data_IF_793705388782
#
_entry.id   IF_793705388782
#
_cell.length_a   1.000
_cell.length_b   1.000
_cell.length_c   1.000
_cell.angle_alpha   90.00
_cell.angle_beta   90.00
_cell.angle_gamma   90.00
#
_symmetry.space_group_name_H-M   'P 1'
#
loop_
_entity.id
_entity.type
_entity.pdbx_description
1 polymer ?
#
# COMPACT_ATOMS: atom_id res chain seq x y z
N UNK A 1 -101.73 -25.38 -27.86
CA UNK A 1 -102.59 -25.87 -27.06
C UNK A 1 -103.92 -25.35 -27.38
N UNK A 2 -104.76 -26.34 -27.01
CA UNK A 2 -106.31 -26.16 -27.23
C UNK A 2 -106.95 -25.12 -25.84
N UNK A 3 -107.36 -24.13 -25.77
CA UNK A 3 -107.73 -23.30 -25.20
C UNK A 3 -109.10 -24.28 -23.97
N UNK A 4 -108.67 -25.29 -23.54
CA UNK A 4 -109.49 -26.07 -23.45
C UNK A 4 -109.93 -25.64 -21.81
N UNK A 5 -110.59 -24.63 -21.25
CA UNK A 5 -111.14 -24.31 -19.81
C UNK A 5 -111.39 -25.66 -18.87
N UNK A 6 -110.05 -26.24 -18.73
CA UNK A 6 -110.37 -27.38 -17.29
C UNK A 6 -110.83 -26.90 -16.42
N UNK A 7 -111.23 -25.65 -16.08
CA UNK A 7 -112.13 -25.36 -14.78
C UNK A 7 -113.50 -25.53 -15.11
N UNK A 8 -114.03 -24.99 -16.03
CA UNK A 8 -115.30 -25.26 -16.78
C UNK A 8 -115.48 -26.91 -16.71
N UNK A 9 -114.29 -27.59 -17.45
CA UNK A 9 -114.71 -29.34 -17.17
C UNK A 9 -114.70 -30.10 -16.12
N UNK A 10 -113.86 -29.18 -15.33
CA UNK A 10 -114.13 -30.00 -13.51
C UNK A 10 -115.28 -29.76 -13.18
N UNK A 11 -116.13 -29.01 -13.04
CA UNK A 11 -117.30 -28.31 -12.44
C UNK A 11 -118.26 -29.12 -13.54
N UNK A 12 -118.23 -29.23 -14.47
CA UNK A 12 -118.87 -29.55 -15.68
C UNK A 12 -119.27 -31.38 -15.06
N UNK A 13 -118.00 -32.27 -14.75
CA UNK A 13 -118.06 -33.51 -14.41
C UNK A 13 -118.40 -33.45 -12.53
N UNK A 14 -118.21 -32.37 -11.82
CA UNK A 14 -118.73 -32.81 -10.86
C UNK A 14 -119.81 -32.58 -10.45
N UNK A 15 -120.56 -31.50 -11.59
CA UNK A 15 -122.17 -32.00 -11.64
C UNK A 15 -122.66 -33.14 -11.48
N UNK A 16 -122.10 -33.95 -12.76
CA UNK A 16 -122.51 -35.24 -13.52
C UNK A 16 -122.05 -36.04 -12.32
N UNK A 17 -121.62 -36.49 -11.40
CA UNK A 17 -120.86 -37.37 -11.01
C UNK A 17 -121.99 -37.89 -10.13
N UNK A 18 -122.76 -38.51 -10.13
CA UNK A 18 -123.78 -38.68 -9.38
C UNK A 18 -124.02 -40.55 -9.17
N UNK A 19 -122.60 -41.26 -9.47
CA UNK A 19 -122.96 -42.52 -9.08
C UNK A 19 -122.12 -43.24 -9.86
N UNK A 20 -122.71 -44.44 -9.74
CA UNK A 20 -121.48 -45.61 -10.73
C UNK A 20 -122.42 -46.17 -11.81
N UNK A 21 -121.57 -45.62 -13.17
CA UNK A 21 -121.90 -45.10 -14.67
C UNK A 21 -121.37 -46.72 -15.04
N UNK A 22 -122.74 -47.28 -15.83
CA UNK A 22 -122.36 -48.42 -16.48
C UNK A 22 -123.18 -48.83 -17.71
N UNK A 23 -122.60 -49.55 -18.90
CA UNK A 23 -122.76 -49.31 -20.37
C UNK A 23 -123.74 -50.97 -20.25
N UNK A 24 -124.73 -51.03 -20.86
CA UNK A 24 -125.64 -52.34 -21.43
C UNK A 24 -126.03 -52.28 -21.99
N UNK A 25 -126.44 -53.55 -23.34
CA UNK A 25 -126.86 -53.57 -24.65
C UNK A 25 -128.52 -54.15 -23.95
N UNK A 26 -129.17 -54.10 -24.66
CA UNK A 26 -130.33 -55.10 -24.83
C UNK A 26 -130.42 -55.34 -26.41
N UNK A 27 -131.03 -56.14 -26.66
CA UNK A 27 -131.88 -56.60 -28.13
C UNK A 27 -133.28 -56.90 -27.81
N UNK A 28 -134.01 -55.56 -28.13
CA UNK A 28 -135.52 -55.58 -28.03
C UNK A 28 -136.08 -55.81 -29.49
N UNK A 29 -137.41 -56.44 -30.03
CA UNK A 29 -137.84 -56.81 -31.15
C UNK A 29 -137.96 -55.11 -32.23
N UNK A 30 -138.11 -53.98 -31.72
CA UNK A 30 -138.52 -53.02 -32.33
C UNK A 30 -137.09 -52.26 -32.08
N UNK A 31 -136.14 -52.42 -31.30
CA UNK A 31 -135.21 -51.47 -31.42
C UNK A 31 -133.76 -52.69 -31.44
N UNK A 32 -133.80 -53.82 -32.32
CA UNK A 32 -132.43 -54.40 -32.02
C UNK A 32 -130.86 -54.09 -32.03
N UNK A 33 -130.47 -54.49 -30.93
CA UNK A 33 -129.20 -54.40 -30.64
C UNK A 33 -129.03 -52.55 -30.00
N UNK A 34 -129.99 -52.46 -29.72
CA UNK A 34 -129.69 -51.04 -28.37
C UNK A 34 -128.80 -51.23 -27.48
N UNK A 35 -128.80 -50.07 -27.05
CA UNK A 35 -127.95 -49.79 -25.71
C UNK A 35 -128.45 -48.58 -24.95
N UNK A 36 -128.29 -48.58 -23.61
CA UNK A 36 -128.15 -47.52 -22.50
C UNK A 36 -126.89 -47.58 -21.93
N UNK A 37 -127.18 -46.38 -21.05
CA UNK A 37 -125.81 -46.12 -19.87
C UNK A 37 -127.32 -45.55 -18.79
N UNK A 38 -126.70 -46.62 -17.29
CA UNK A 38 -127.50 -46.80 -16.17
C UNK A 38 -126.56 -45.79 -15.72
N UNK A 39 -126.80 -45.30 -14.44
CA UNK A 39 -126.51 -44.47 -12.99
C UNK A 39 -127.13 -45.44 -12.08
N UNK A 40 -126.10 -45.93 -11.24
CA UNK A 40 -126.58 -46.57 -10.00
C UNK A 40 -127.99 -47.66 -10.90
N UNK A 41 -127.67 -48.35 -11.51
CA UNK A 41 -128.66 -49.09 -11.97
C UNK A 41 -130.20 -48.54 -12.12
N UNK A 42 -130.28 -47.44 -12.66
CA UNK A 42 -131.49 -46.79 -13.41
C UNK A 42 -130.92 -46.43 -14.99
N UNK A 43 -131.75 -46.31 -15.93
CA UNK A 43 -131.45 -46.12 -17.41
C UNK A 43 -131.12 -44.40 -17.08
N UNK A 44 -130.02 -44.03 -17.58
CA UNK A 44 -129.77 -42.52 -17.58
C UNK A 44 -129.59 -42.00 -19.23
N UNK A 45 -129.12 -42.41 -20.20
CA UNK A 45 -128.91 -41.96 -21.40
C UNK A 45 -129.37 -43.44 -22.20
N UNK A 46 -130.19 -43.06 -23.09
CA UNK A 46 -131.30 -43.91 -24.12
C UNK A 46 -130.91 -43.39 -25.62
N UNK A 47 -130.74 -44.25 -26.65
CA UNK A 47 -130.81 -43.60 -28.24
C UNK A 47 -132.09 -44.13 -28.79
N UNK A 48 -132.76 -43.37 -28.81
CA UNK A 48 -134.42 -43.10 -29.14
C UNK A 48 -134.49 -42.97 -30.54
N UNK A 49 -133.24 -43.13 -31.31
CA UNK A 49 -133.66 -43.02 -32.86
C UNK A 49 -132.41 -43.70 -33.18
N UNK A 50 -133.08 -44.12 -34.74
CA UNK A 50 -131.68 -44.89 -35.94
C UNK A 50 -130.51 -43.88 -35.57
N UNK A 51 -129.51 -44.50 -34.73
CA UNK A 51 -128.41 -43.82 -34.56
C UNK A 51 -127.42 -43.15 -35.57
N UNK A 52 -127.27 -41.77 -35.72
CA UNK A 52 -126.29 -41.59 -37.01
C UNK A 52 -125.17 -42.07 -36.64
N UNK A 53 -124.88 -43.06 -37.84
CA UNK A 53 -124.01 -43.88 -38.51
C UNK A 53 -123.83 -45.51 -37.53
N UNK A 54 -124.87 -45.44 -37.37
CA UNK A 54 -125.82 -47.06 -37.10
C UNK A 54 -125.51 -47.34 -35.58
N UNK A 55 -125.82 -48.72 -35.67
CA UNK A 55 -126.06 -49.65 -33.77
C UNK A 55 -125.13 -50.14 -33.73
N UNK A 56 -123.82 -50.04 -34.01
CA UNK A 56 -122.33 -50.25 -33.52
C UNK A 56 -121.58 -49.13 -33.40
N UNK A 57 -121.83 -47.39 -34.49
CA UNK A 57 -121.66 -46.40 -33.64
C UNK A 57 -121.99 -45.96 -32.37
N UNK A 58 -123.59 -46.07 -32.22
CA UNK A 58 -124.25 -45.68 -30.91
C UNK A 58 -123.62 -46.48 -30.12
N UNK A 59 -123.25 -48.31 -29.99
CA UNK A 59 -122.79 -48.81 -28.67
C UNK A 59 -121.63 -48.46 -28.66
N UNK A 60 -120.60 -48.05 -29.28
CA UNK A 60 -119.47 -47.50 -29.14
C UNK A 60 -119.36 -46.14 -28.09
N UNK A 61 -120.23 -45.14 -28.70
CA UNK A 61 -120.30 -43.60 -28.09
C UNK A 61 -120.97 -44.26 -26.42
N UNK A 62 -121.81 -45.24 -26.47
CA UNK A 62 -122.43 -45.40 -24.94
C UNK A 62 -121.49 -46.21 -24.37
N UNK A 63 -120.75 -47.06 -24.95
CA UNK A 63 -119.84 -47.77 -23.99
C UNK A 63 -118.54 -46.61 -23.60
N UNK A 64 -118.31 -45.57 -24.59
CA UNK A 64 -117.05 -44.69 -24.42
C UNK A 64 -117.37 -43.90 -23.41
N UNK A 65 -118.72 -43.21 -23.23
CA UNK A 65 -119.09 -42.38 -22.22
C UNK A 65 -119.45 -42.84 -20.68
N UNK A 66 -119.95 -43.90 -20.62
CA UNK A 66 -119.64 -44.79 -19.62
C UNK A 66 -118.32 -45.51 -19.28
N UNK A 67 -117.22 -45.60 -19.91
CA UNK A 67 -115.64 -46.07 -19.25
C UNK A 67 -115.25 -44.23 -19.25
N UNK A 68 -115.44 -43.02 -19.64
CA UNK A 68 -114.86 -41.89 -19.19
C UNK A 68 -116.39 -41.15 -18.60
N UNK A 69 -116.57 -41.38 -17.44
CA UNK A 69 -117.72 -41.50 -16.56
C UNK A 69 -116.75 -40.09 -15.93
N UNK A 70 -117.89 -39.22 -15.36
CA UNK A 70 -117.25 -37.95 -14.82
C UNK A 70 -116.12 -38.43 -13.39
N UNK A 71 -116.67 -39.27 -13.03
CA UNK A 71 -115.08 -39.61 -11.98
C UNK A 71 -113.95 -40.12 -12.56
N UNK A 72 -113.73 -40.61 -13.64
CA UNK A 72 -112.90 -41.15 -14.35
C UNK A 72 -112.12 -39.77 -14.88
N UNK A 73 -112.88 -38.82 -15.20
CA UNK A 73 -112.99 -37.40 -15.67
C UNK A 73 -112.06 -36.38 -15.01
N UNK A 74 -112.71 -36.70 -13.60
CA UNK A 74 -112.41 -35.17 -12.33
C UNK A 74 -110.68 -36.13 -12.05
N UNK A 75 -110.75 -37.89 -12.15
CA UNK A 75 -109.33 -38.65 -11.75
C UNK A 75 -108.34 -38.19 -12.54
N UNK A 76 -108.85 -38.16 -14.18
CA UNK A 76 -108.01 -37.61 -15.13
C UNK A 76 -107.10 -36.20 -14.69
N UNK A 77 -108.12 -35.38 -14.75
CA UNK A 77 -108.07 -33.95 -14.27
C UNK A 77 -106.94 -33.56 -12.87
N UNK A 78 -107.02 -34.10 -12.24
CA UNK A 78 -106.47 -34.49 -11.16
C UNK A 78 -104.98 -34.53 -11.33
N UNK A 79 -104.79 -35.72 -12.08
CA UNK A 79 -103.71 -36.22 -12.31
C UNK A 79 -102.55 -35.43 -13.09
N UNK A 80 -103.53 -34.45 -13.56
CA UNK A 80 -103.18 -33.51 -14.34
C UNK A 80 -102.49 -32.42 -13.91
N UNK A 81 -103.21 -32.25 -13.06
CA UNK A 81 -102.94 -30.82 -12.44
C UNK A 81 -101.82 -31.14 -11.30
N UNK A 82 -101.67 -32.85 -11.02
CA UNK A 82 -100.33 -33.48 -10.03
C UNK A 82 -99.15 -33.01 -10.99
N UNK A 83 -99.47 -33.33 -12.04
CA UNK A 83 -98.47 -33.63 -13.30
C UNK A 83 -97.42 -32.02 -14.03
N UNK A 84 -98.38 -31.30 -13.71
CA UNK A 84 -98.15 -29.93 -13.99
C UNK A 84 -97.78 -29.17 -12.54
N UNK A 85 -98.14 -29.78 -11.28
CA UNK A 85 -97.22 -28.63 -10.55
C UNK A 85 -95.89 -29.79 -10.24
N UNK A 86 -95.60 -31.34 -10.55
CA UNK A 86 -94.56 -32.04 -10.59
C UNK A 86 -93.18 -31.28 -11.66
N UNK A 87 -93.74 -31.27 -12.58
CA UNK A 87 -93.23 -30.55 -13.92
C UNK A 87 -92.32 -28.86 -13.18
N UNK A 88 -93.52 -28.23 -12.79
CA UNK A 88 -93.23 -26.70 -12.58
C UNK A 88 -92.00 -26.98 -11.30
N UNK A 89 -92.38 -27.83 -10.61
CA UNK A 89 -91.07 -28.14 -9.25
C UNK A 89 -89.92 -29.04 -9.67
N UNK A 90 -89.69 -29.64 -10.85
CA UNK A 90 -88.65 -30.37 -11.84
C UNK A 90 -87.86 -29.02 -12.56
N UNK A 91 -88.80 -27.94 -12.97
CA UNK A 91 -88.27 -26.89 -13.60
C UNK A 91 -87.52 -26.20 -12.93
N UNK A 92 -88.36 -25.79 -11.47
CA UNK A 92 -87.40 -24.74 -10.52
C UNK A 92 -86.17 -25.53 -10.13
N UNK A 93 -85.90 -26.74 -9.77
CA UNK A 93 -84.98 -27.39 -9.41
C UNK A 93 -83.50 -27.51 -10.44
N UNK A 94 -83.97 -27.73 -11.69
CA UNK A 94 -83.59 -27.60 -12.88
C UNK A 94 -82.92 -25.66 -13.28
N UNK A 95 -83.74 -25.23 -13.10
CA UNK A 95 -83.02 -23.98 -12.72
C UNK A 95 -81.96 -23.58 -11.58
N UNK A 96 -82.35 -24.16 -10.58
CA UNK A 96 -81.53 -23.79 -9.22
C UNK A 96 -79.45 -24.76 -9.35
N UNK A 97 -80.08 -26.02 -10.10
CA UNK A 97 -78.88 -26.87 -10.55
C UNK A 97 -78.40 -26.25 -11.11
N UNK A 98 -78.90 -25.19 -12.39
CA UNK A 98 -77.72 -24.97 -13.40
C UNK A 98 -76.94 -23.67 -13.14
N UNK A 99 -77.69 -22.83 -11.95
CA UNK A 99 -77.06 -21.59 -11.27
C UNK A 99 -75.97 -21.86 -10.62
N UNK A 100 -75.99 -23.59 -9.34
CA UNK A 100 -75.22 -23.63 -8.85
C UNK A 100 -74.15 -24.37 -9.66
N UNK A 101 -74.23 -24.99 -10.70
CA UNK A 101 -73.18 -25.70 -11.66
C UNK A 101 -72.40 -24.18 -12.23
N UNK A 102 -72.96 -23.08 -12.43
CA UNK A 102 -72.10 -21.83 -12.99
C UNK A 102 -71.73 -21.47 -12.09
N UNK A 103 -71.93 -20.96 -10.63
CA UNK A 103 -71.45 -20.36 -9.93
C UNK A 103 -70.01 -21.59 -9.52
N UNK A 104 -69.95 -23.06 -9.51
CA UNK A 104 -68.84 -24.19 -9.01
C UNK A 104 -67.95 -23.61 -10.05
N UNK A 105 -68.28 -23.68 -11.57
CA UNK A 105 -67.32 -23.11 -12.65
C UNK A 105 -66.82 -21.82 -12.38
N UNK A 106 -67.16 -20.79 -12.25
CA UNK A 106 -66.60 -19.77 -11.75
C UNK A 106 -65.78 -19.60 -10.68
N UNK A 107 -65.78 -20.17 -9.73
CA UNK A 107 -65.29 -20.84 -8.63
C UNK A 107 -64.32 -21.46 -8.97
N UNK A 108 -64.38 -22.10 -9.71
CA UNK A 108 -63.13 -23.37 -10.21
C UNK A 108 -62.22 -22.40 -11.15
N UNK A 109 -62.40 -21.81 -11.86
CA UNK A 109 -61.49 -20.61 -12.65
C UNK A 109 -61.25 -19.42 -11.83
N UNK A 110 -61.35 -19.43 -10.66
CA UNK A 110 -61.07 -17.99 -9.87
C UNK A 110 -59.87 -18.91 -9.01
N UNK A 111 -59.88 -20.18 -8.27
CA UNK A 111 -58.87 -20.86 -7.67
C UNK A 111 -57.71 -21.59 -8.53
N UNK A 112 -58.13 -22.12 -10.41
CA UNK A 112 -57.28 -21.96 -11.38
C UNK A 112 -56.38 -20.65 -11.28
N UNK A 113 -57.17 -20.09 -11.34
CA UNK A 113 -56.05 -18.88 -11.93
C UNK A 113 -54.97 -18.69 -10.13
N UNK A 114 -55.90 -18.66 -9.11
CA UNK A 114 -54.65 -18.39 -8.14
C UNK A 114 -53.66 -19.67 -8.34
N UNK A 115 -53.97 -20.68 -8.33
CA UNK A 115 -53.19 -21.94 -8.52
C UNK A 115 -52.00 -21.68 -9.66
N UNK A 116 -52.26 -21.03 -10.67
CA UNK A 116 -51.06 -20.46 -11.78
C UNK A 116 -50.40 -19.41 -10.91
N UNK A 117 -50.84 -18.57 -10.21
CA UNK A 117 -50.33 -17.05 -10.26
C UNK A 117 -49.26 -17.51 -8.62
N UNK A 118 -49.86 -18.65 -8.09
CA UNK A 118 -49.05 -19.48 -6.69
C UNK A 118 -47.57 -19.90 -7.47
N UNK A 119 -47.99 -20.95 -8.72
CA UNK A 119 -46.72 -21.81 -8.93
C UNK A 119 -45.98 -20.44 -9.46
N UNK A 120 -46.63 -19.53 -10.67
CA UNK A 120 -45.33 -18.61 -10.63
C UNK A 120 -44.63 -18.04 -9.87
N UNK A 121 -45.22 -18.05 -8.65
CA UNK A 121 -44.45 -17.26 -7.41
C UNK A 121 -43.63 -18.36 -6.81
N UNK A 122 -43.54 -20.01 -6.69
CA UNK A 122 -42.91 -20.30 -5.97
C UNK A 122 -41.55 -20.34 -7.16
N UNK A 123 -42.08 -20.58 -8.49
CA UNK A 123 -40.97 -20.98 -9.40
C UNK A 123 -39.64 -19.86 -9.53
N UNK A 124 -40.00 -18.27 -9.42
CA UNK A 124 -39.70 -17.56 -9.23
C UNK A 124 -38.88 -17.54 -7.80
N UNK A 125 -39.23 -17.72 -6.62
CA UNK A 125 -38.26 -17.87 -5.54
C UNK A 125 -37.52 -18.88 -5.31
N UNK A 126 -37.99 -20.63 -6.20
CA UNK A 126 -37.17 -21.34 -6.47
C UNK A 126 -36.05 -20.91 -7.33
N UNK A 127 -35.72 -19.97 -8.34
CA UNK A 127 -34.51 -19.62 -8.82
C UNK A 127 -33.74 -18.21 -8.05
N UNK A 128 -34.57 -17.53 -7.39
CA UNK A 128 -33.64 -16.76 -6.32
C UNK A 128 -32.82 -17.65 -5.47
N UNK A 129 -33.67 -18.52 -5.16
CA UNK A 129 -32.60 -19.71 -4.10
C UNK A 129 -31.72 -20.13 -4.51
N UNK A 130 -31.92 -20.45 -5.93
CA UNK A 130 -30.76 -21.61 -6.87
C UNK A 130 -29.43 -20.11 -7.31
N UNK A 131 -29.66 -19.09 -7.62
CA UNK A 131 -28.93 -18.17 -7.61
C UNK A 131 -28.02 -17.99 -6.67
N UNK A 132 -28.82 -17.54 -5.61
CA UNK A 132 -28.13 -17.47 -3.88
C UNK A 132 -27.19 -18.27 -3.68
N UNK A 133 -27.40 -19.61 -3.63
CA UNK A 133 -26.70 -20.72 -3.78
C UNK A 133 -25.80 -20.58 -4.70
N UNK A 134 -25.54 -20.43 -5.58
CA UNK A 134 -24.37 -20.44 -6.57
C UNK A 134 -23.60 -18.92 -6.09
N UNK A 135 -24.37 -17.96 -5.83
CA UNK A 135 -23.15 -16.64 -5.27
C UNK A 135 -22.55 -17.17 -4.38
N UNK A 136 -23.51 -17.96 -3.84
CA UNK A 136 -22.80 -18.24 -1.38
C UNK A 136 -21.32 -19.48 -2.12
N UNK A 137 -21.91 -20.28 -2.79
CA UNK A 137 -20.87 -21.50 -3.28
C UNK A 137 -19.42 -20.74 -3.74
N UNK A 138 -19.80 -19.58 -4.87
CA UNK A 138 -18.73 -19.05 -5.33
C UNK A 138 -17.94 -17.88 -4.65
N UNK A 139 -18.66 -17.67 -3.47
CA UNK A 139 -17.68 -16.66 -2.03
C UNK A 139 -17.04 -17.79 -1.50
N UNK A 140 -17.33 -18.88 -1.19
CA UNK A 140 -16.66 -20.13 -0.21
C UNK A 140 -15.61 -20.66 -0.69
N UNK A 141 -15.85 -20.84 -2.31
CA UNK A 141 -14.48 -21.23 -3.42
C UNK A 141 -14.03 -20.23 -3.06
N UNK A 142 -14.13 -19.10 -3.38
CA UNK A 142 -12.70 -18.10 -3.31
C UNK A 142 -12.03 -17.47 -1.81
N UNK A 143 -12.58 -17.80 -1.02
CA UNK A 143 -12.74 -17.71 0.58
C UNK A 143 -11.59 -18.99 1.14
N UNK A 144 -12.43 -20.44 -0.11
CA UNK A 144 -11.57 -21.73 0.80
C UNK A 144 -12.34 -21.88 1.92
N UNK A 145 -13.30 -21.52 2.11
CA UNK A 145 -14.12 -22.11 3.30
C UNK A 145 -15.22 -22.96 2.81
N UNK A 146 -16.33 -23.27 4.22
CA UNK A 146 -17.35 -23.86 3.79
C UNK A 146 -18.44 -23.01 3.08
N UNK A 147 -19.36 -23.39 2.70
CA UNK A 147 -20.64 -23.24 1.30
C UNK A 147 -21.75 -22.68 2.69
N UNK A 148 -21.24 -22.46 3.90
CA UNK A 148 -22.26 -21.59 5.02
C UNK A 148 -22.23 -20.50 5.40
N UNK A 149 -22.75 -19.71 5.49
CA UNK A 149 -22.92 -18.29 5.96
C UNK A 149 -21.35 -17.59 7.13
N UNK A 150 -21.78 -19.03 7.93
CA UNK A 150 -21.10 -18.65 9.19
C UNK A 150 -19.42 -18.92 8.50
N UNK A 151 -19.48 -19.61 8.50
CA UNK A 151 -17.83 -19.91 7.81
C UNK A 151 -17.16 -18.67 6.57
N UNK A 152 -18.28 -18.55 5.99
CA UNK A 152 -17.87 -17.59 5.09
C UNK A 152 -17.42 -15.85 5.88
N UNK A 153 -18.49 -15.57 7.17
CA UNK A 153 -18.48 -14.30 7.66
C UNK A 153 -17.20 -14.69 8.61
N UNK A 154 -16.69 -15.88 9.13
CA UNK A 154 -15.52 -16.23 9.95
C UNK A 154 -14.21 -15.73 8.94
N UNK A 155 -13.91 -16.38 7.87
CA UNK A 155 -13.06 -16.18 6.80
C UNK A 155 -13.10 -14.56 6.60
N UNK A 156 -13.77 -14.00 6.19
CA UNK A 156 -14.31 -12.69 5.86
C UNK A 156 -13.43 -11.88 7.56
N UNK A 157 -13.55 -12.23 8.59
CA UNK A 157 -13.38 -11.53 9.52
C UNK A 157 -11.57 -11.63 9.78
N UNK A 158 -11.53 -12.99 9.38
CA UNK A 158 -9.89 -13.63 9.36
C UNK A 158 -9.32 -12.71 7.98
N UNK A 159 -9.64 -12.28 7.59
CA UNK A 159 -8.97 -11.44 5.81
C UNK A 159 -8.98 -10.25 6.31
N UNK A 160 -9.80 -10.01 7.58
CA UNK A 160 -9.90 -8.13 7.66
C UNK A 160 -9.19 -8.15 9.24
N UNK A 161 -8.86 -8.82 9.60
CA UNK A 161 -7.40 -9.13 10.55
C UNK A 161 -5.99 -8.80 10.34
N UNK A 162 -5.88 -9.95 9.50
CA UNK A 162 -4.94 -10.10 8.37
C UNK A 162 -4.63 -8.45 7.66
N UNK A 163 -5.21 -8.02 7.21
CA UNK A 163 -5.28 -6.94 6.27
C UNK A 163 -4.65 -5.37 7.46
N UNK A 164 -5.22 -5.63 8.66
CA UNK A 164 -4.97 -4.35 9.74
C UNK A 164 -3.64 -5.16 9.82
N UNK A 165 -2.93 -6.62 10.49
CA UNK A 165 -1.68 -6.84 10.38
C UNK A 165 -0.86 -6.31 9.67
N UNK A 166 -1.27 -6.31 8.05
CA UNK A 166 -0.15 -6.04 7.07
C UNK A 166 -0.16 -4.12 6.73
N UNK A 167 -0.93 -3.69 6.94
CA UNK A 167 -1.32 -2.20 7.18
C UNK A 167 0.08 -1.71 8.58
N UNK A 168 -0.56 -2.22 9.69
CA UNK A 168 0.68 -1.94 10.63
C UNK A 168 1.85 -1.97 10.29
N UNK A 169 2.45 -3.36 9.97
CA UNK A 169 3.85 -3.76 9.26
C UNK A 169 4.04 -2.76 8.29
N UNK A 170 3.03 -2.57 7.41
CA UNK A 170 3.60 -1.63 6.60
C UNK A 170 3.97 -0.14 7.46
N UNK A 171 3.18 0.13 7.51
CA UNK A 171 3.18 1.35 8.67
C UNK A 171 4.65 1.76 9.61
N UNK A 172 5.45 0.47 9.95
CA UNK A 172 6.14 0.06 10.45
C UNK A 172 7.56 0.28 9.85
N UNK A 173 7.42 -0.73 8.50
CA UNK A 173 8.56 -0.60 7.70
C UNK A 173 8.86 1.04 6.60
N UNK A 174 7.49 1.76 6.94
CA UNK A 174 7.39 3.51 6.30
C UNK A 174 9.05 4.03 7.46
N UNK A 175 8.63 3.76 8.91
CA UNK A 175 9.08 4.20 9.89
C UNK A 175 10.60 4.09 9.54
N UNK A 176 11.03 2.73 9.54
CA UNK A 176 12.56 1.64 9.74
C UNK A 176 12.98 2.85 8.51
N UNK A 177 12.48 2.71 7.58
CA UNK A 177 13.31 3.19 6.24
C UNK A 177 13.39 4.51 6.20
N UNK A 178 12.82 5.71 6.75
CA UNK A 178 13.32 6.86 7.08
C UNK A 178 13.90 6.73 7.86
N UNK A 179 14.07 6.38 9.33
CA UNK A 179 14.95 6.29 10.35
C UNK A 179 16.50 5.78 9.52
N UNK A 180 16.28 5.36 8.96
CA UNK A 180 17.68 4.33 7.90
C UNK A 180 18.15 5.33 7.27
N UNK A 181 16.84 6.41 6.72
CA UNK A 181 17.24 6.83 5.81
C UNK A 181 17.98 8.42 6.07
N UNK A 182 17.63 8.87 7.71
CA UNK A 182 17.92 9.66 8.53
C UNK A 182 19.62 9.69 9.29
N UNK A 183 20.12 8.42 9.26
CA UNK A 183 21.20 7.69 9.45
C UNK A 183 22.15 7.90 8.75
N UNK A 184 21.75 6.98 7.25
CA UNK A 184 23.05 7.33 6.24
C UNK A 184 22.87 8.85 5.90
N UNK A 185 22.13 9.73 6.21
CA UNK A 185 22.56 11.42 5.96
C UNK A 185 23.10 11.57 6.92
N UNK A 186 23.07 11.54 8.08
CA UNK A 186 23.66 11.41 9.13
C UNK A 186 25.52 11.46 9.21
N UNK A 187 25.92 9.69 8.92
CA UNK A 187 26.62 9.23 9.15
C UNK A 187 27.41 9.95 7.51
N UNK A 188 26.80 10.00 6.46
CA UNK A 188 27.64 10.75 5.28
C UNK A 188 28.18 12.24 5.72
N UNK A 189 27.26 13.23 6.22
CA UNK A 189 27.69 14.48 6.99
C UNK A 189 28.64 14.14 8.15
N UNK A 190 28.85 13.41 8.57
CA UNK A 190 30.01 12.88 9.59
C UNK A 190 31.40 12.77 8.88
N UNK A 191 30.89 11.60 7.57
CA UNK A 191 32.31 11.25 6.53
C UNK A 191 32.83 12.72 6.41
N UNK A 192 32.27 13.77 5.38
CA UNK A 192 32.06 14.98 4.70
C UNK A 192 33.01 15.58 6.03
N UNK A 193 32.62 15.56 6.96
CA UNK A 193 33.23 16.57 8.08
C UNK A 193 34.60 15.65 8.64
N UNK A 194 34.43 14.72 8.32
CA UNK A 194 35.82 14.29 8.67
C UNK A 194 36.73 14.47 8.14
N UNK A 195 36.48 14.39 6.52
CA UNK A 195 37.26 14.68 5.27
C UNK A 195 38.11 15.85 5.34
N UNK A 196 36.66 17.11 5.43
CA UNK A 196 37.27 18.27 5.34
C UNK A 196 38.34 18.50 6.49
N UNK A 197 38.26 18.32 7.91
CA UNK A 197 39.16 18.14 8.91
C UNK A 197 40.43 17.36 8.44
N UNK A 198 40.52 16.14 7.60
CA UNK A 198 41.33 15.97 7.33
C UNK A 198 42.32 16.61 6.53
N UNK A 199 41.54 17.33 5.68
CA UNK A 199 42.03 18.02 4.39
C UNK A 199 43.33 20.00 5.56
N UNK A 200 42.62 19.77 6.04
CA UNK A 200 43.20 21.17 6.96
C UNK A 200 44.19 20.93 7.55
N UNK A 201 44.40 19.55 8.41
CA UNK A 201 45.37 19.07 8.60
C UNK A 201 46.62 18.83 8.01
N UNK A 202 46.08 18.03 6.81
CA UNK A 202 47.24 17.98 5.82
C UNK A 202 47.75 19.14 4.88
N UNK A 203 47.04 19.96 4.69
CA UNK A 203 47.75 21.07 4.73
C UNK A 203 48.48 21.89 6.00
N UNK A 204 47.69 21.78 7.09
CA UNK A 204 48.72 22.25 7.77
C UNK A 204 50.17 21.59 8.38
N UNK A 205 49.90 20.42 8.15
CA UNK A 205 51.44 19.26 8.17
C UNK A 205 52.25 19.84 7.09
N UNK A 206 51.41 20.44 5.44
CA UNK A 206 52.40 20.34 4.63
C UNK A 206 53.12 22.05 4.53
N UNK A 207 52.65 22.92 5.66
CA UNK A 207 53.05 24.15 5.83
C UNK A 207 54.13 24.07 6.90
N UNK A 208 53.77 23.58 7.63
CA UNK A 208 55.06 23.22 8.67
C UNK A 208 56.40 22.20 8.15
N UNK A 209 56.29 21.07 7.53
CA UNK A 209 57.47 20.62 6.95
C UNK A 209 58.04 21.55 5.69
N UNK A 210 57.24 22.58 5.51
CA UNK A 210 57.95 23.81 4.53
C UNK A 210 58.67 24.47 5.19
N UNK A 211 58.06 25.36 6.65
CA UNK A 211 58.59 26.11 7.86
C UNK A 211 60.23 24.89 8.01
N UNK A 212 60.01 23.75 8.40
CA UNK A 212 60.87 23.38 8.57
C UNK A 212 62.06 23.01 8.00
N UNK A 213 61.82 22.72 6.32
CA UNK A 213 62.66 22.80 4.97
C UNK A 213 63.49 24.09 4.96
N UNK A 214 62.46 24.96 5.39
CA UNK A 214 63.27 26.75 5.64
C UNK A 214 64.19 26.72 6.78
N UNK A 215 63.82 26.45 8.04
CA UNK A 215 64.88 26.91 9.34
C UNK A 215 65.85 25.43 8.81
N UNK A 216 66.03 24.60 8.69
CA UNK A 216 67.38 23.75 7.90
C UNK A 216 67.99 24.13 7.35
N UNK A 217 67.42 25.22 6.47
CA UNK A 217 68.46 25.78 5.02
C UNK A 217 68.86 27.15 5.73
N UNK A 218 68.05 27.93 6.65
CA UNK A 218 68.55 29.05 7.61
C UNK A 218 70.20 28.70 8.39
N UNK A 219 69.96 27.70 9.14
CA UNK A 219 70.40 27.03 9.98
C UNK A 219 71.65 26.71 9.42
N UNK A 220 71.66 25.74 8.11
CA UNK A 220 73.22 24.83 7.39
C UNK A 220 73.76 26.33 6.82
N UNK A 221 73.17 27.32 6.19
CA UNK A 221 73.64 28.55 5.62
C UNK A 221 74.41 29.42 6.89
N UNK A 222 73.97 29.47 8.11
CA UNK A 222 74.35 30.01 9.23
C UNK A 222 75.53 28.92 9.98
N UNK A 223 75.05 28.01 9.75
CA UNK A 223 76.48 26.80 10.20
C UNK A 223 77.69 27.17 9.15
N UNK A 224 77.91 27.15 8.02
CA UNK A 224 78.94 27.33 6.58
C UNK A 224 79.30 28.60 7.30
N UNK A 225 78.40 29.44 7.43
CA UNK A 225 78.77 30.61 7.62
C UNK A 225 79.80 31.02 8.75
N UNK A 226 79.23 30.31 9.97
CA UNK A 226 80.22 30.43 11.15
C UNK A 226 81.70 29.47 11.23
N UNK A 227 81.08 28.54 10.52
CA UNK A 227 82.46 27.25 10.15
C UNK A 227 83.52 27.93 9.16
N UNK A 228 83.25 29.08 8.21
CA UNK A 228 84.25 30.03 7.70
C UNK A 228 84.62 30.68 9.03
N UNK A 229 84.28 31.66 9.28
CA UNK A 229 84.60 32.59 10.37
C UNK A 229 85.90 31.77 11.49
N UNK A 230 85.00 30.51 11.80
CA UNK A 230 85.98 30.30 12.78
C UNK A 230 87.41 29.13 12.65
N UNK A 231 87.29 28.53 11.02
CA UNK A 231 88.21 28.28 10.32
C UNK A 231 89.26 29.31 9.69
N UNK A 232 88.69 30.80 9.39
CA UNK A 232 89.98 31.69 9.37
C UNK A 232 90.54 32.40 10.86
N UNK A 233 89.92 32.00 11.87
CA UNK A 233 90.58 32.32 13.05
C UNK A 233 91.74 31.01 13.58
N UNK A 234 90.82 30.37 13.56
CA UNK A 234 91.80 29.38 14.05
C UNK A 234 92.63 27.98 13.20
N UNK A 235 92.57 28.08 11.99
CA UNK A 235 93.11 27.62 11.17
C UNK A 235 92.72 26.33 10.85
N UNK A 236 91.72 25.72 11.01
CA UNK A 236 91.17 24.10 11.01
C UNK A 236 89.51 24.79 10.67
N UNK A 237 88.30 23.27 10.64
CA UNK A 237 87.10 23.93 10.18
C UNK A 237 86.56 23.01 12.14
N UNK A 238 85.27 23.77 12.14
CA UNK A 238 84.83 23.08 13.70
C UNK A 238 84.07 22.01 13.57
N UNK A 239 84.28 20.78 14.30
CA UNK A 239 83.49 19.59 14.10
C UNK A 239 81.70 19.74 14.85
N UNK A 240 80.92 20.36 14.43
CA UNK A 240 79.48 20.85 15.09
C UNK A 240 79.39 18.94 15.61
N UNK A 241 78.69 19.12 16.93
CA UNK A 241 78.30 18.11 17.65
C UNK A 241 76.74 18.76 18.53
N UNK A 242 76.09 18.01 19.12
CA UNK A 242 75.39 18.10 20.34
C UNK A 242 75.86 18.78 21.86
N UNK A 243 77.21 18.81 21.33
CA UNK A 243 78.39 18.91 22.67
C UNK A 243 78.53 20.30 22.25
N UNK A 244 79.21 20.34 20.81
CA UNK A 244 79.82 21.86 20.32
C UNK A 244 79.26 22.66 20.05
N UNK A 245 78.63 23.23 20.45
CA UNK A 245 77.55 24.43 19.22
C UNK A 245 78.61 25.64 19.40
N UNK A 246 77.26 26.16 18.36
CA UNK A 246 77.79 28.21 17.84
C UNK A 246 78.13 28.86 19.04
N UNK A 247 77.67 28.48 20.13
CA UNK A 247 78.13 29.41 21.01
C UNK A 247 79.77 29.22 22.01
N UNK A 248 80.16 27.85 21.57
CA UNK A 248 81.39 27.45 21.58
C UNK A 248 82.10 27.65 21.18
N UNK A 249 82.11 27.37 19.38
CA UNK A 249 82.93 27.77 18.15
C UNK A 249 83.05 29.53 18.41
N UNK A 250 82.05 30.42 18.67
CA UNK A 250 82.99 31.95 18.50
C UNK A 250 83.60 31.99 19.94
N UNK A 251 83.20 31.60 20.96
CA UNK A 251 83.92 31.39 22.35
C UNK A 251 85.72 31.20 22.23
N UNK A 252 86.03 29.95 21.58
CA UNK A 252 87.63 29.67 20.54
C UNK A 252 87.85 30.66 19.88
N UNK A 253 86.90 31.21 19.05
CA UNK A 253 87.11 32.43 18.23
C UNK A 253 87.77 33.45 19.17
N UNK A 254 87.29 34.03 19.66
CA UNK A 254 87.45 34.86 20.74
C UNK A 254 88.64 34.61 21.16
N UNK A 255 89.13 33.65 22.00
CA UNK A 255 89.72 33.55 22.68
C UNK A 255 91.25 33.75 21.93
N UNK A 256 91.24 33.01 20.39
CA UNK A 256 92.34 33.15 19.52
C UNK A 256 92.70 34.48 18.74
N UNK A 257 91.56 35.34 18.43
CA UNK A 257 92.11 36.58 18.73
C UNK A 257 92.41 37.44 19.22
N UNK A 258 92.08 37.23 20.76
CA UNK A 258 92.87 38.14 22.09
C UNK A 258 94.26 37.20 22.07
N UNK A 259 94.44 36.06 21.95
CA UNK A 259 95.81 35.78 21.76
C UNK A 259 96.85 36.16 20.28
N UNK A 260 95.90 36.76 19.70
CA UNK A 260 96.99 36.87 18.21
C UNK A 260 96.88 38.82 18.64
N UNK A 261 95.91 39.10 19.16
CA UNK A 261 96.49 40.80 19.77
C UNK A 261 97.50 40.82 20.31
N UNK A 262 97.78 39.86 21.99
CA UNK A 262 98.59 39.52 22.47
C UNK A 262 100.17 39.80 22.14
N UNK A 263 100.26 38.55 20.98
CA UNK A 263 101.15 38.54 20.17
C UNK A 263 101.31 39.59 19.30
N UNK A 264 100.94 40.49 18.34
CA UNK A 264 101.32 41.44 17.81
C UNK A 264 101.69 42.59 18.34
N UNK A 265 101.42 43.05 20.09
CA UNK A 265 101.56 43.19 20.90
C UNK A 265 103.42 43.03 20.94
N UNK A 266 103.98 42.23 20.77
CA UNK A 266 105.05 41.36 20.83
C UNK A 266 106.54 42.08 20.03
N UNK A 267 106.09 43.42 19.46
CA UNK A 267 107.14 43.88 19.09
C UNK A 267 107.81 44.72 19.93
N UNK A 268 108.73 43.98 20.48
CA UNK A 268 109.26 44.74 21.16
C UNK A 268 109.68 46.34 21.44
N UNK A 269 109.59 46.87 22.72
CA UNK A 269 110.31 48.29 22.78
C UNK A 269 112.01 47.99 22.12
N UNK A 270 112.66 47.52 22.45
CA UNK A 270 113.68 46.93 22.02
C UNK A 270 113.90 47.17 20.39
N UNK A 271 112.79 46.64 19.70
CA UNK A 271 113.20 46.14 18.37
C UNK A 271 112.99 47.58 17.86
N UNK A 272 111.81 48.11 18.80
CA UNK A 272 111.49 49.43 18.33
C UNK A 272 112.34 50.68 18.00
N UNK A 273 113.19 50.37 19.25
CA UNK A 273 114.56 51.25 19.32
C UNK A 273 115.74 51.12 18.20
N UNK A 274 116.05 50.04 18.08
CA UNK A 274 117.16 49.31 17.51
C UNK A 274 116.70 49.82 15.92
N UNK A 275 115.71 50.10 15.01
CA UNK A 275 115.35 50.50 14.09
C UNK A 275 115.23 51.89 13.87
N UNK A 276 114.83 52.28 15.26
CA UNK A 276 114.99 53.82 15.49
C UNK A 276 116.57 54.60 15.14
N UNK A 277 116.86 53.26 16.11
CA UNK A 277 118.42 54.29 16.26
C UNK A 277 119.46 54.11 15.02
N UNK A 278 118.59 53.09 14.62
CA UNK A 278 119.66 52.52 12.93
C UNK A 278 119.09 53.42 12.02
N UNK A 279 117.81 54.43 11.61
CA UNK A 279 117.80 54.98 11.18
C UNK A 279 118.54 56.39 10.87
N UNK A 280 118.94 56.84 12.63
CA UNK A 280 119.53 58.12 12.39
C UNK A 280 120.75 57.86 12.59
N UNK A 281 121.39 56.58 12.85
CA UNK A 281 122.73 56.38 12.52
C UNK A 281 123.36 56.36 11.22
N UNK A 282 122.13 56.27 9.85
CA UNK A 282 122.26 56.10 8.51
C UNK A 282 122.28 57.21 8.09
N UNK A 283 121.24 58.23 8.96
CA UNK A 283 121.70 59.65 8.28
C UNK A 283 122.76 60.22 8.58
N UNK A 284 123.35 60.27 10.21
CA UNK A 284 124.55 60.38 10.56
C UNK A 284 125.82 59.76 9.80
N UNK A 285 126.10 58.76 9.18
CA UNK A 285 127.14 58.12 8.28
C UNK A 285 126.56 58.67 7.19
N UNK A 286 125.62 59.31 6.07
CA UNK A 286 125.34 59.95 5.34
C UNK A 286 125.82 61.20 4.85
N UNK A 287 125.76 62.55 6.44
CA UNK A 287 125.87 63.48 7.00
C UNK A 287 127.14 63.29 6.40
N UNK A 288 127.96 62.46 7.33
CA UNK A 288 129.51 62.93 7.47
C UNK A 288 130.70 62.51 6.34
N UNK A 289 129.58 61.84 5.05
CA UNK A 289 130.55 61.73 3.70
C UNK A 289 129.92 62.69 3.49
N UNK A 290 128.94 63.61 3.27
CA UNK A 290 128.71 64.71 2.03
C UNK A 290 129.62 66.32 2.78
N UNK A 291 130.27 66.17 4.42
CA UNK A 291 130.93 66.60 4.66
C UNK A 291 132.49 66.43 4.70
N UNK A 292 132.69 65.57 3.77
CA UNK A 292 134.17 65.26 3.48
C UNK A 292 134.94 64.54 4.45
N UNK A 293 133.98 64.23 5.63
CA UNK A 293 134.85 63.38 6.56
C UNK A 293 134.48 61.74 6.50
N UNK A 294 135.55 60.88 5.29
CA UNK A 294 134.69 59.55 5.66
C UNK A 294 135.13 58.73 6.56
N UNK A 295 136.43 59.52 7.78
CA UNK A 295 136.52 58.95 8.69
C UNK A 295 135.81 58.67 9.82
N UNK A 296 134.92 60.03 9.70
CA UNK A 296 133.85 59.69 10.75
C UNK A 296 132.62 58.39 10.43
N UNK A 297 132.51 58.39 9.06
CA UNK A 297 131.28 57.39 8.31
C UNK A 297 131.67 56.38 8.82
N UNK A 298 133.08 55.62 8.20
CA UNK A 298 133.51 54.75 8.70
C UNK A 298 133.71 54.11 9.86
N UNK A 299 133.90 54.56 10.84
CA UNK A 299 133.62 54.78 12.34
C UNK A 299 132.53 54.19 12.77
N UNK A 300 131.53 55.32 12.28
CA UNK A 300 129.72 54.69 12.78
C UNK A 300 129.26 53.78 12.26
N UNK A 301 129.73 53.57 11.15
CA UNK A 301 129.46 52.44 10.10
C UNK A 301 129.75 51.01 11.14
N UNK A 302 131.27 50.97 11.12
CA UNK A 302 131.97 49.88 12.02
C UNK A 302 131.08 49.67 13.24
N UNK A 303 130.85 50.61 14.38
CA UNK A 303 129.52 50.46 15.24
C UNK A 303 128.58 50.01 15.13
N UNK A 304 128.00 49.99 14.17
CA UNK A 304 126.32 49.22 13.79
C UNK A 304 126.52 48.28 13.02
N UNK A 305 127.67 47.72 12.64
CA UNK A 305 127.68 46.34 12.34
C UNK A 305 128.82 45.61 13.43
N UNK A 306 129.19 46.09 14.40
CA UNK A 306 128.76 45.38 15.90
C UNK A 306 127.87 45.11 16.41
N UNK A 307 126.87 46.29 16.37
CA UNK A 307 125.35 46.27 17.06
C UNK A 307 124.60 45.43 16.20
N UNK A 308 124.51 45.54 15.45
CA UNK A 308 123.61 44.25 14.48
C UNK A 308 124.83 42.81 14.66
N UNK A 309 125.67 42.81 14.45
CA UNK A 309 126.24 41.55 15.03
C UNK A 309 125.76 40.67 16.41
N UNK A 310 125.46 41.51 17.47
CA UNK A 310 125.04 41.73 18.70
C UNK A 310 124.05 41.39 19.08
N UNK A 311 122.97 41.90 18.03
CA UNK A 311 121.27 41.85 18.29
C UNK A 311 121.60 40.67 17.30
N UNK A 312 121.96 40.16 16.38
CA UNK A 312 121.82 38.79 15.95
C UNK A 312 122.04 37.65 16.66
N UNK A 313 123.25 37.86 17.40
CA UNK A 313 123.45 37.06 18.43
C UNK A 313 122.53 36.90 19.50
N UNK A 314 121.94 37.97 19.79
CA UNK A 314 120.06 37.82 21.03
C UNK A 314 119.65 36.93 20.24
N UNK A 315 119.05 37.70 19.07
CA UNK A 315 118.27 37.12 18.27
C UNK A 315 118.12 35.38 17.81
N UNK A 316 119.93 34.90 17.75
CA UNK A 316 119.84 33.53 17.86
C UNK A 316 119.77 33.17 18.79
N UNK A 317 119.60 33.32 19.98
CA UNK A 317 119.71 32.60 21.54
C UNK A 317 118.12 33.06 21.99
N UNK A 318 117.65 33.67 21.36
CA UNK A 318 115.83 33.65 21.63
C UNK A 318 115.51 32.56 20.93
N UNK A 319 115.76 32.54 19.73
CA UNK A 319 114.99 31.20 18.69
C UNK A 319 115.00 29.86 18.87
N UNK A 320 116.66 29.83 19.78
CA UNK A 320 116.97 28.71 20.93
C UNK A 320 116.21 28.39 21.90
N UNK A 321 115.67 29.50 22.74
CA UNK A 321 114.68 29.38 23.61
C UNK A 321 113.45 29.02 23.59
N UNK A 322 112.85 29.94 22.40
CA UNK A 322 111.45 29.58 21.72
C UNK A 322 111.55 28.05 21.15
N UNK A 323 112.44 27.51 20.57
CA UNK A 323 112.57 26.01 20.14
C UNK A 323 112.37 25.05 21.09
N UNK A 324 112.79 25.21 22.09
CA UNK A 324 112.44 24.74 23.56
C UNK A 324 111.52 24.34 24.29
N UNK A 325 110.34 25.09 23.62
CA UNK A 325 109.13 25.01 24.79
C UNK A 325 108.05 24.18 24.00
N UNK A 326 108.18 24.47 22.47
CA UNK A 326 107.40 23.92 21.27
C UNK A 326 107.18 21.98 21.07
N UNK A 327 108.28 21.30 22.12
CA UNK A 327 108.93 19.71 21.86
C UNK A 327 107.99 19.03 23.48
N UNK A 328 106.31 19.40 23.31
CA UNK A 328 105.79 18.88 24.13
C UNK A 328 104.22 18.98 24.54
N UNK A 329 103.38 18.21 23.22
CA UNK A 329 102.42 18.35 22.73
C UNK A 329 101.76 16.58 23.12
N UNK A 330 101.05 16.64 24.11
CA UNK A 330 100.10 15.50 24.24
C UNK A 330 99.49 14.96 22.83
#
# INVERSE_FOLDING_TARGET
>A
MSNIDKRALREAAEKADSGEWSYEEFNRLDLPGGAHIRINGRAAVYCLNKATGGIEQSRAVMAHIAAFSPKVALALLDENLQLQREKDAIEAVALALRDDMRQAREQLEAAEKRNAEQQRSLDHRKFLLLSADEVQRDFAEALGCAGDNESIMEAIDDLKQHIAELESKNGNLRTIAHDQNELAIKANLDSINYTVEMDRLHKRIAELENSETQLINERDVTESALADMYQAATGERPEWSNMFGFADAVDVVEERLATLEANQSQTTPTGIQLITEAIGAHGYIVGCLLQGRPDLALEESRKWVSAFGQAAEIVSAQDAADIGVKGGVR
#
